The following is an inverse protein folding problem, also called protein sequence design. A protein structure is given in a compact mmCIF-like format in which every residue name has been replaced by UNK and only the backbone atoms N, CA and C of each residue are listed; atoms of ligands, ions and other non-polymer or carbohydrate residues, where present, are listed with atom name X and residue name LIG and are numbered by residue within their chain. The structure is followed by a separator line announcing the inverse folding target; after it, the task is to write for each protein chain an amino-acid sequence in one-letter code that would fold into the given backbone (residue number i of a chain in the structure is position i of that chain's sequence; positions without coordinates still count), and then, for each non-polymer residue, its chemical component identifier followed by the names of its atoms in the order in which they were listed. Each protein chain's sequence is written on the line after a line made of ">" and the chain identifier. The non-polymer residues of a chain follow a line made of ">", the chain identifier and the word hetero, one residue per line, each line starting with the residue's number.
data_IF_168693291728
#
_entry.id   IF_168693291728
#
_cell.length_a   1.000
_cell.length_b   1.000
_cell.length_c   1.000
_cell.angle_alpha   90.00
_cell.angle_beta   90.00
_cell.angle_gamma   90.00
#
_symmetry.space_group_name_H-M   'P 1'
#
loop_
_entity.id
_entity.type
_entity.pdbx_description
1 polymer ?
#
# COMPACT_ATOMS: atom_id res chain seq x y z
N UNK A 1 -51.10 -7.35 -30.11
CA UNK A 1 -49.80 -7.06 -30.15
C UNK A 1 -49.58 -5.83 -29.66
N UNK A 2 -48.17 -5.84 -28.69
CA UNK A 2 -47.86 -4.68 -27.94
C UNK A 2 -45.77 -4.91 -28.09
N UNK A 3 -45.18 -4.26 -28.72
CA UNK A 3 -43.69 -4.89 -28.55
C UNK A 3 -43.62 -3.78 -27.00
N UNK A 4 -43.11 -4.83 -26.14
CA UNK A 4 -41.93 -4.66 -25.10
C UNK A 4 -40.84 -4.20 -25.77
N UNK A 5 -40.57 -2.83 -25.78
CA UNK A 5 -39.10 -2.29 -25.68
C UNK A 5 -38.34 -2.87 -24.08
N UNK A 6 -37.23 -3.35 -24.15
CA UNK A 6 -36.35 -3.60 -23.23
C UNK A 6 -35.54 -2.50 -23.03
N UNK A 7 -35.67 -1.82 -22.55
CA UNK A 7 -34.66 -0.89 -21.29
C UNK A 7 -33.93 -2.14 -20.84
N UNK A 8 -32.99 -2.37 -21.15
CA UNK A 8 -31.71 -2.62 -20.46
C UNK A 8 -30.02 -2.11 -21.31
N UNK A 9 -29.27 -1.61 -20.30
CA UNK A 9 -27.80 -1.33 -20.56
C UNK A 9 -28.29 0.52 -20.49
N UNK A 10 -28.17 1.07 -19.69
CA UNK A 10 -27.70 2.60 -19.29
C UNK A 10 -27.05 2.26 -18.01
N UNK A 11 -26.05 1.16 -17.74
CA UNK A 11 -25.43 1.52 -16.32
C UNK A 11 -23.80 0.66 -16.51
N UNK A 12 -22.78 1.33 -17.45
CA UNK A 12 -21.74 0.43 -17.69
C UNK A 12 -20.56 0.97 -18.50
N UNK A 13 -20.42 2.40 -17.89
CA UNK A 13 -19.47 3.67 -18.59
C UNK A 13 -19.33 4.60 -17.17
N UNK A 14 -19.02 3.88 -15.85
CA UNK A 14 -18.35 5.10 -14.89
C UNK A 14 -17.71 4.05 -14.11
N UNK A 15 -16.98 3.15 -14.34
CA UNK A 15 -15.75 2.50 -13.62
C UNK A 15 -14.24 2.44 -14.53
N UNK A 16 -14.30 3.75 -15.44
CA UNK A 16 -13.12 4.30 -15.82
C UNK A 16 -11.91 4.74 -15.08
N UNK A 17 -11.39 4.70 -14.34
CA UNK A 17 -9.73 5.37 -14.36
C UNK A 17 -9.25 5.66 -13.19
N UNK A 18 -9.88 5.16 -11.85
CA UNK A 18 -9.02 5.61 -10.68
C UNK A 18 -8.39 4.31 -10.25
N UNK A 19 -7.44 3.95 -11.12
CA UNK A 19 -6.60 2.88 -10.55
C UNK A 19 -5.76 3.78 -10.03
N UNK A 20 -5.25 3.53 -8.05
CA UNK A 20 -4.17 3.63 -8.21
C UNK A 20 -2.86 3.66 -8.51
N UNK A 21 -2.36 3.99 -9.70
CA UNK A 21 -0.81 3.90 -10.65
C UNK A 21 0.05 4.31 -9.63
N UNK A 22 0.94 3.40 -9.91
CA UNK A 22 2.59 3.61 -9.53
C UNK A 22 3.26 5.17 -9.20
N UNK A 23 2.13 5.94 -10.20
CA UNK A 23 2.50 7.22 -11.33
C UNK A 23 1.63 8.20 -10.31
N UNK A 24 0.52 8.18 -9.38
CA UNK A 24 -0.11 9.26 -9.17
C UNK A 24 0.94 10.03 -8.13
N UNK A 25 0.94 11.28 -8.61
CA UNK A 25 1.61 12.46 -7.83
C UNK A 25 1.41 12.67 -6.55
N UNK A 26 2.83 12.02 -5.79
CA UNK A 26 2.35 12.67 -4.22
C UNK A 26 1.71 13.85 -4.14
N UNK A 27 0.62 13.95 -3.61
CA UNK A 27 0.66 15.42 -2.38
C UNK A 27 1.49 15.50 -1.69
N UNK A 28 2.92 16.38 -1.68
CA UNK A 28 3.57 16.91 -0.87
C UNK A 28 3.05 17.57 -0.12
N UNK A 29 2.64 17.80 0.91
CA UNK A 29 1.81 19.24 1.39
C UNK A 29 2.72 20.27 1.45
N UNK A 30 2.69 21.49 0.38
CA UNK A 30 3.45 22.71 0.52
C UNK A 30 2.86 23.25 1.53
N UNK A 31 2.28 22.80 2.83
CA UNK A 31 2.23 23.69 3.97
C UNK A 31 3.19 22.88 5.41
N UNK A 32 3.30 23.52 5.75
CA UNK A 32 4.24 23.47 6.87
C UNK A 32 3.09 22.37 7.85
N UNK A 33 4.18 21.51 9.03
CA UNK A 33 3.08 20.95 9.94
C UNK A 33 1.89 21.91 10.82
N UNK A 34 2.88 23.22 11.06
CA UNK A 34 1.72 23.93 11.92
C UNK A 34 1.41 24.77 11.61
N UNK A 35 1.18 24.74 10.13
CA UNK A 35 -0.18 25.20 9.43
C UNK A 35 -1.20 24.02 9.05
N UNK A 36 -0.79 23.03 9.10
CA UNK A 36 -1.86 21.65 8.80
C UNK A 36 -2.67 21.75 10.22
N UNK A 37 -1.69 21.36 11.45
CA UNK A 37 -2.80 21.54 12.52
C UNK A 37 -3.67 22.96 13.06
N UNK A 38 -2.78 24.18 12.29
CA UNK A 38 -3.71 25.03 12.53
C UNK A 38 -5.43 25.09 11.73
N UNK A 39 -5.26 24.30 10.58
CA UNK A 39 -6.36 24.45 9.62
C UNK A 39 -6.93 22.75 10.87
N UNK A 40 -6.06 21.65 10.89
CA UNK A 40 -7.30 21.00 12.18
C UNK A 40 -8.08 21.40 13.17
N UNK A 41 -7.39 22.36 13.86
CA UNK A 41 -7.89 22.86 15.00
C UNK A 41 -9.19 23.94 14.39
N UNK A 42 -8.71 24.53 13.54
CA UNK A 42 -10.02 25.10 13.07
C UNK A 42 -11.19 24.93 12.33
N UNK A 43 -11.10 23.36 11.56
CA UNK A 43 -11.69 22.62 11.65
C UNK A 43 -12.70 21.64 12.85
N UNK A 44 -12.22 21.12 13.51
CA UNK A 44 -12.41 20.28 14.84
C UNK A 44 -13.63 21.24 15.39
N UNK A 45 -13.73 22.26 15.09
CA UNK A 45 -15.00 23.62 15.73
C UNK A 45 -16.01 22.85 15.11
N UNK A 46 -16.17 22.52 13.94
CA UNK A 46 -17.43 22.00 13.39
C UNK A 46 -17.44 20.52 12.85
N UNK A 47 -16.58 20.44 12.50
CA UNK A 47 -15.67 18.92 11.57
C UNK A 47 -16.73 17.91 13.01
N UNK A 48 -17.31 16.69 12.47
CA UNK A 48 -16.70 15.14 13.34
C UNK A 48 -15.72 14.60 12.68
N UNK A 49 -15.38 14.03 14.30
CA UNK A 49 -14.07 12.87 14.19
C UNK A 49 -14.14 11.86 13.97
N UNK A 50 -13.78 10.99 12.64
CA UNK A 50 -13.87 9.93 12.72
C UNK A 50 -12.96 8.76 12.14
N UNK A 51 -12.63 7.92 13.05
CA UNK A 51 -11.35 7.11 12.98
C UNK A 51 -11.78 5.84 12.33
N UNK A 52 -10.44 5.15 11.39
CA UNK A 52 -10.75 4.54 10.65
C UNK A 52 -9.40 3.37 10.94
N UNK A 53 -9.36 2.22 11.69
CA UNK A 53 -7.89 1.02 12.00
C UNK A 53 -8.01 0.16 11.57
N UNK A 54 -7.22 0.00 10.60
CA UNK A 54 -6.97 -1.49 10.01
C UNK A 54 -5.39 -2.20 10.40
N UNK A 55 -5.30 -3.75 10.88
CA UNK A 55 -4.19 -3.97 11.07
C UNK A 55 -3.68 -4.67 10.32
N UNK A 56 -4.26 -5.47 9.10
CA UNK A 56 -3.71 -5.90 7.98
C UNK A 56 -4.53 -5.42 6.85
N UNK A 57 -4.17 -4.63 5.97
CA UNK A 57 -4.35 -4.00 4.47
C UNK A 57 -3.76 -4.80 3.95
N UNK A 58 -4.65 -5.20 2.68
CA UNK A 58 -3.51 -6.07 1.32
C UNK A 58 -2.21 -5.67 1.40
N UNK A 59 -1.12 -5.93 1.96
CA UNK A 59 -0.08 -5.88 2.06
C UNK A 59 0.89 -5.82 1.03
N UNK A 60 1.49 -4.88 0.17
CA UNK A 60 2.31 -5.19 -0.84
C UNK A 60 3.55 -6.11 -0.54
N UNK A 61 3.43 -7.20 -0.22
CA UNK A 61 4.60 -8.17 -0.26
C UNK A 61 5.29 -8.87 -1.54
N UNK A 62 6.23 -9.60 -1.21
CA UNK A 62 6.60 -10.97 -1.85
C UNK A 62 6.93 -11.97 -1.10
N UNK A 63 5.74 -12.62 -1.27
CA UNK A 63 5.23 -14.00 -0.37
C UNK A 63 6.12 -15.33 -1.06
N UNK A 64 5.70 -17.13 -0.70
CA UNK A 64 6.35 -17.69 -1.70
C UNK A 64 5.42 -18.00 -2.37
N UNK A 65 4.32 -18.03 -2.07
CA UNK A 65 2.83 -18.14 -2.87
C UNK A 65 3.13 -17.14 -3.76
N UNK A 66 3.74 -15.86 -4.25
CA UNK A 66 4.09 -15.15 -5.59
C UNK A 66 4.16 -16.00 -6.83
N UNK A 67 5.23 -16.92 -6.18
CA UNK A 67 5.94 -17.52 -7.02
C UNK A 67 5.78 -18.34 -7.61
N UNK A 68 5.26 -18.79 -9.08
CA UNK A 68 3.89 -20.07 -9.50
C UNK A 68 4.72 -20.90 -10.17
N UNK A 69 6.06 -21.11 -10.30
CA UNK A 69 6.95 -21.91 -10.54
C UNK A 69 8.30 -22.04 -10.11
N UNK A 70 8.60 -22.27 -8.94
CA UNK A 70 9.69 -21.74 -7.96
C UNK A 70 11.06 -22.66 -8.46
N UNK A 71 11.02 -24.06 -9.42
CA UNK A 71 12.08 -24.93 -9.98
C UNK A 71 12.66 -23.76 -11.02
N UNK A 72 11.62 -23.10 -12.11
CA UNK A 72 11.75 -22.21 -13.12
C UNK A 72 12.86 -20.94 -12.66
N UNK A 73 12.00 -20.58 -11.82
CA UNK A 73 12.05 -19.29 -11.05
C UNK A 73 13.65 -19.62 -10.57
N UNK A 74 13.66 -20.12 -9.93
CA UNK A 74 15.15 -20.39 -9.33
C UNK A 74 16.20 -20.60 -10.83
N UNK A 75 15.89 -21.59 -11.81
CA UNK A 75 16.56 -21.86 -13.10
C UNK A 75 17.09 -20.41 -13.63
N UNK A 76 16.05 -19.55 -13.95
CA UNK A 76 16.91 -17.98 -14.34
C UNK A 76 17.23 -17.45 -13.31
N UNK A 77 17.61 -17.67 -12.06
CA UNK A 77 18.45 -16.77 -10.67
C UNK A 77 19.81 -17.75 -11.47
N UNK A 78 20.06 -19.05 -11.20
CA UNK A 78 21.10 -19.68 -12.38
C UNK A 78 21.24 -19.27 -13.01
N UNK A 79 20.88 -18.93 -13.97
CA UNK A 79 21.72 -18.45 -15.22
C UNK A 79 21.98 -17.18 -14.90
N UNK A 80 21.69 -16.42 -14.13
CA UNK A 80 22.44 -15.34 -14.10
C UNK A 80 22.58 -14.16 -15.11
N UNK A 81 21.12 -13.60 -15.60
CA UNK A 81 21.19 -12.98 -16.99
C UNK A 81 20.17 -11.84 -16.79
N UNK A 82 20.13 -10.94 -16.76
CA UNK A 82 19.31 -9.78 -17.00
C UNK A 82 18.61 -9.69 -15.73
N UNK A 83 17.51 -9.22 -15.54
CA UNK A 83 16.75 -8.72 -13.83
C UNK A 83 17.41 -9.74 -12.61
N UNK A 84 17.48 -11.10 -13.78
CA UNK A 84 18.08 -12.21 -12.68
C UNK A 84 19.41 -11.72 -11.78
N UNK A 85 20.22 -11.12 -12.38
CA UNK A 85 21.52 -10.93 -12.30
C UNK A 85 21.18 -9.89 -10.83
N UNK A 86 20.05 -8.98 -10.80
CA UNK A 86 20.19 -7.90 -9.54
C UNK A 86 19.40 -8.74 -8.38
N UNK A 87 18.23 -9.38 -8.72
CA UNK A 87 17.44 -10.41 -7.68
C UNK A 87 18.93 -11.15 -6.78
N UNK A 88 20.13 -11.95 -8.07
CA UNK A 88 20.89 -12.68 -7.28
C UNK A 88 21.86 -11.79 -6.23
N UNK A 89 22.56 -10.40 -7.01
CA UNK A 89 23.31 -9.91 -6.21
C UNK A 89 22.86 -9.60 -4.95
N UNK A 90 21.64 -9.23 -4.62
CA UNK A 90 21.30 -8.92 -3.13
C UNK A 90 20.75 -10.06 -2.11
N UNK A 91 20.65 -11.40 -2.99
CA UNK A 91 20.56 -12.31 -1.81
C UNK A 91 21.42 -12.30 -0.79
N UNK A 92 21.08 -13.05 0.00
CA UNK A 92 21.84 -13.52 1.14
C UNK A 92 23.06 -14.25 0.92
N UNK A 93 24.63 -14.49 1.34
CA UNK A 93 25.72 -15.09 0.49
C UNK A 93 25.15 -16.66 0.87
N UNK A 94 25.06 -16.91 2.03
CA UNK A 94 24.29 -18.19 1.87
C UNK A 94 23.39 -19.14 0.90
N UNK A 95 22.27 -18.31 0.92
CA UNK A 95 21.15 -18.05 -0.19
C UNK A 95 21.71 -17.96 -1.79
N UNK A 96 22.44 -17.35 -1.91
CA UNK A 96 23.45 -17.41 -3.34
C UNK A 96 24.25 -18.58 -3.67
N UNK A 97 24.96 -18.91 -2.72
CA UNK A 97 25.44 -20.65 -2.16
C UNK A 97 24.71 -21.61 -2.75
N UNK A 98 23.65 -21.77 -2.41
CA UNK A 98 22.61 -22.82 -2.43
C UNK A 98 22.04 -22.49 -4.25
N UNK A 99 21.61 -21.27 -4.33
CA UNK A 99 20.77 -21.05 -5.66
C UNK A 99 22.13 -21.35 -6.83
N UNK A 100 23.45 -21.38 -6.65
CA UNK A 100 24.68 -21.86 -7.24
C UNK A 100 24.58 -23.31 -7.95
N UNK A 101 24.30 -24.24 -6.99
CA UNK A 101 24.37 -25.48 -6.71
C UNK A 101 23.40 -26.29 -7.81
N UNK A 102 24.59 -26.91 -8.79
CA UNK A 102 23.59 -27.28 -9.66
C UNK A 102 22.62 -28.56 -9.62
N UNK A 103 22.12 -28.47 -8.30
CA UNK A 103 21.05 -29.84 -8.00
C UNK A 103 19.40 -28.87 -7.27
N UNK A 104 20.02 -28.06 -7.33
CA UNK A 104 18.91 -27.38 -6.71
C UNK A 104 17.65 -27.41 -7.37
N UNK A 105 17.91 -26.59 -8.22
CA UNK A 105 16.07 -27.01 -9.41
C UNK A 105 15.65 -28.35 -9.49
N UNK A 106 16.30 -29.29 -9.12
CA UNK A 106 15.86 -30.70 -8.97
C UNK A 106 15.59 -30.83 -7.55
N UNK A 107 16.42 -30.38 -6.34
CA UNK A 107 16.22 -30.25 -5.04
C UNK A 107 14.35 -29.53 -4.49
N UNK A 108 14.30 -28.79 -5.11
CA UNK A 108 13.24 -27.79 -5.35
C UNK A 108 11.95 -28.53 -6.03
N UNK A 109 12.00 -29.19 -7.19
CA UNK A 109 10.92 -30.08 -8.07
C UNK A 109 10.89 -30.91 -7.05
N UNK A 110 11.42 -31.55 -5.99
CA UNK A 110 11.51 -32.57 -4.95
C UNK A 110 10.51 -32.64 -3.95
N UNK A 111 9.20 -33.45 -3.86
CA UNK A 111 8.45 -33.26 -2.66
C UNK A 111 9.40 -33.86 -1.21
N UNK A 112 10.30 -33.44 -1.47
CA UNK A 112 10.98 -33.68 -0.21
C UNK A 112 12.70 -33.27 -0.80
N UNK A 113 12.99 -32.19 -0.25
CA UNK A 113 14.05 -31.49 -0.22
C UNK A 113 14.50 -32.11 0.63
N UNK A 114 16.11 -32.21 0.22
CA UNK A 114 17.03 -32.27 1.60
C UNK A 114 17.24 -31.07 2.25
N UNK A 115 17.63 -31.52 3.94
CA UNK A 115 17.68 -30.62 5.35
C UNK A 115 17.98 -29.21 4.83
N UNK A 116 18.98 -29.08 3.49
CA UNK A 116 19.87 -28.04 3.25
C UNK A 116 18.85 -26.96 2.53
N UNK A 117 17.97 -27.90 1.66
CA UNK A 117 17.25 -27.07 0.37
C UNK A 117 16.02 -26.29 1.34
N UNK A 118 15.56 -27.17 2.42
CA UNK A 118 14.17 -27.29 3.59
C UNK A 118 14.10 -25.60 3.72
N UNK A 119 13.25 -25.43 3.06
CA UNK A 119 12.89 -23.67 3.29
C UNK A 119 13.11 -22.30 2.48
N UNK A 120 14.40 -23.01 1.42
CA UNK A 120 15.23 -21.82 0.65
C UNK A 120 14.35 -21.57 -0.04
N UNK A 121 13.00 -21.66 -0.37
CA UNK A 121 12.18 -20.96 -1.01
C UNK A 121 11.60 -20.02 -0.51
N UNK A 122 11.20 -19.84 0.91
CA UNK A 122 10.56 -19.13 1.99
C UNK A 122 12.01 -17.62 2.12
N UNK A 123 12.92 -18.30 2.41
CA UNK A 123 13.90 -17.90 2.41
C UNK A 123 14.69 -16.32 1.55
N UNK A 124 14.39 -17.12 -0.18
CA UNK A 124 14.49 -16.53 -1.48
C UNK A 124 13.35 -15.09 -1.05
N UNK A 125 12.50 -15.56 -0.85
CA UNK A 125 10.92 -14.52 -0.70
C UNK A 125 11.46 -13.51 0.04
N UNK A 126 11.69 -13.92 1.33
CA UNK A 126 11.81 -12.69 2.54
C UNK A 126 13.49 -12.21 2.05
N UNK A 127 14.09 -12.17 1.23
CA UNK A 127 14.93 -11.48 0.36
C UNK A 127 15.03 -10.86 -0.37
N UNK A 128 14.15 -11.71 -1.49
CA UNK A 128 13.16 -10.48 -1.94
C UNK A 128 12.34 -9.48 -1.55
N UNK A 129 11.45 -9.86 -0.52
CA UNK A 129 10.57 -8.92 0.20
C UNK A 129 11.20 -7.71 0.54
N UNK A 130 12.75 -7.31 1.05
CA UNK A 130 13.26 -6.60 1.74
C UNK A 130 13.70 -6.10 0.42
N UNK A 131 14.41 -6.75 -0.80
CA UNK A 131 15.00 -5.85 -1.66
C UNK A 131 14.04 -4.85 -2.05
N UNK A 132 12.51 -5.09 -2.30
CA UNK A 132 11.42 -4.31 -2.88
C UNK A 132 11.40 -2.58 -2.49
N UNK A 133 11.95 -2.53 -1.59
CA UNK A 133 12.25 -1.23 -0.79
C UNK A 133 13.39 -0.76 -1.22
N UNK A 134 14.11 -1.06 -2.14
CA UNK A 134 15.56 -0.17 -2.61
C UNK A 134 14.74 0.44 -3.75
N UNK A 135 15.48 1.82 -3.69
CA UNK A 135 15.24 2.46 -4.84
C UNK A 135 15.78 1.91 -6.14
N UNK A 136 17.37 1.47 -6.26
CA UNK A 136 18.13 1.22 -6.84
C UNK A 136 18.14 -0.59 -6.98
N UNK A 137 16.89 -1.08 -6.91
CA UNK A 137 16.92 -2.62 -6.97
C UNK A 137 16.95 -2.97 -8.90
N UNK A 138 16.73 -2.38 -9.60
CA UNK A 138 16.78 -2.14 -11.14
C UNK A 138 17.18 -1.14 -11.17
N UNK A 139 18.56 -1.27 -12.55
CA UNK A 139 18.92 0.31 -13.81
C UNK A 139 18.15 -0.39 -14.89
N UNK A 140 18.05 1.30 -15.47
CA UNK A 140 17.76 1.08 -16.82
C UNK A 140 18.27 -0.36 -17.76
N UNK A 141 19.67 -0.48 -18.17
CA UNK A 141 20.25 -1.86 -18.16
C UNK A 141 19.59 -3.04 -18.09
N UNK A 142 19.24 -2.90 -16.59
CA UNK A 142 18.84 -4.60 -16.49
C UNK A 142 17.14 -4.70 -16.96
N UNK A 143 16.61 -3.70 -17.54
CA UNK A 143 15.11 -3.59 -17.98
C UNK A 143 15.40 -3.53 -19.45
N UNK A 144 16.47 -3.37 -19.91
CA UNK A 144 16.25 -3.28 -21.96
C UNK A 144 15.53 -3.68 -22.19
N UNK A 145 15.43 -5.42 -21.56
CA UNK A 145 14.88 -6.52 -22.84
C UNK A 145 12.96 -6.85 -22.18
N UNK A 146 12.79 -5.84 -21.26
CA UNK A 146 11.61 -5.92 -20.40
C UNK A 146 10.51 -5.15 -20.69
N UNK A 147 9.40 -5.44 -21.29
CA UNK A 147 8.16 -4.74 -21.75
C UNK A 147 7.61 -4.50 -20.72
N UNK A 148 7.52 -2.52 -20.02
CA UNK A 148 7.28 -1.97 -19.36
C UNK A 148 6.20 -0.92 -19.93
N UNK A 149 4.89 -1.05 -19.35
CA UNK A 149 3.74 -0.23 -19.38
C UNK A 149 3.85 1.49 -19.22
N UNK A 150 3.18 2.01 -19.38
CA UNK A 150 2.95 3.18 -19.21
C UNK A 150 2.93 3.94 -17.51
N UNK A 151 2.60 3.13 -16.96
CA UNK A 151 2.70 3.57 -15.30
C UNK A 151 3.80 3.24 -15.06
N UNK A 152 4.94 1.82 -15.56
CA UNK A 152 6.08 1.95 -14.54
C UNK A 152 6.89 2.53 -14.93
N UNK A 153 7.14 2.94 -16.92
CA UNK A 153 8.03 3.93 -17.03
C UNK A 153 7.71 5.65 -16.36
N UNK A 154 6.51 6.19 -16.09
CA UNK A 154 5.81 7.22 -15.31
C UNK A 154 6.42 6.73 -14.42
N UNK A 155 6.33 6.14 -13.05
CA UNK A 155 7.18 5.79 -11.67
C UNK A 155 8.34 5.67 -11.86
N UNK A 156 9.19 4.95 -13.22
CA UNK A 156 10.93 5.09 -12.86
C UNK A 156 10.97 6.72 -13.14
N UNK A 157 10.72 7.76 -13.48
CA UNK A 157 10.55 8.95 -14.17
C UNK A 157 10.55 9.76 -13.01
N UNK A 158 9.58 9.34 -11.87
CA UNK A 158 9.29 9.74 -10.53
C UNK A 158 11.09 10.02 -9.90
N UNK A 159 11.71 8.90 -10.49
CA UNK A 159 13.30 8.89 -9.60
C UNK A 159 13.11 8.59 -8.16
N UNK A 160 13.97 9.49 -7.48
CA UNK A 160 14.52 9.95 -5.91
C UNK A 160 12.57 10.87 -5.72
N UNK A 161 11.94 10.88 -6.33
CA UNK A 161 10.79 11.90 -6.01
C UNK A 161 9.76 10.64 -5.62
N UNK A 162 9.36 10.03 -6.00
CA UNK A 162 9.29 8.36 -5.45
C UNK A 162 8.52 8.24 -4.43
N UNK A 163 7.70 7.88 -3.20
CA UNK A 163 7.82 7.99 -2.29
C UNK A 163 8.05 6.34 -1.62
N UNK A 164 7.81 5.63 -0.30
CA UNK A 164 8.14 4.84 -0.45
C UNK A 164 7.31 3.51 -0.60
N UNK A 165 6.12 3.95 -0.78
CA UNK A 165 5.09 2.99 -1.65
C UNK A 165 4.96 2.82 -2.78
N UNK A 166 5.47 3.80 -3.31
CA UNK A 166 5.55 3.69 -5.09
C UNK A 166 6.56 2.61 -5.39
N UNK A 167 7.96 2.70 -4.76
CA UNK A 167 9.23 2.52 -5.07
C UNK A 167 8.70 0.95 -4.51
N UNK A 168 7.78 0.49 -3.44
CA UNK A 168 7.56 -1.00 -3.27
C UNK A 168 6.74 -1.48 -4.71
N UNK A 169 5.50 -0.53 -4.31
CA UNK A 169 4.70 -0.99 -5.97
C UNK A 169 5.79 -1.16 -7.70
N UNK A 170 6.34 -0.27 -7.51
CA UNK A 170 7.35 -0.31 -8.85
C UNK A 170 8.53 -1.03 -8.91
N UNK A 171 8.87 -1.88 -7.79
CA UNK A 171 9.70 -2.79 -7.61
C UNK A 171 9.25 -4.23 -7.71
N UNK A 172 7.92 -4.53 -6.99
CA UNK A 172 6.95 -5.32 -7.17
C UNK A 172 6.14 -5.62 -8.76
N UNK A 173 6.18 -4.46 -9.48
CA UNK A 173 5.51 -4.51 -10.98
C UNK A 173 6.88 -4.93 -11.64
N UNK A 174 8.18 -4.73 -11.49
CA UNK A 174 9.44 -4.58 -12.29
C UNK A 174 9.93 -6.41 -12.07
N UNK A 175 9.68 -6.39 -11.05
CA UNK A 175 10.25 -8.47 -10.75
C UNK A 175 8.85 -9.01 -11.32
N UNK A 176 7.65 -8.56 -11.48
CA UNK A 176 6.19 -9.47 -12.16
C UNK A 176 6.72 -9.26 -13.74
N UNK A 177 6.95 -7.84 -14.24
CA UNK A 177 7.50 -8.09 -15.57
C UNK A 177 8.38 -8.28 -16.49
N UNK A 178 9.50 -8.70 -15.47
CA UNK A 178 11.12 -9.33 -15.43
C UNK A 178 11.08 -10.98 -15.66
N UNK A 179 9.75 -11.22 -14.89
CA UNK A 179 9.41 -12.95 -14.45
C UNK A 179 8.06 -13.13 -14.68
N UNK A 180 7.57 -13.10 -15.91
CA UNK A 180 5.93 -12.32 -16.43
C UNK A 180 5.51 -14.34 -16.09
N UNK A 181 6.42 -15.32 -16.23
CA UNK A 181 5.42 -16.99 -16.14
C UNK A 181 5.70 -17.40 -15.01
N UNK A 182 6.90 -16.57 -13.90
CA UNK A 182 7.12 -17.41 -12.81
C UNK A 182 6.46 -16.28 -11.49
N UNK A 183 6.21 -15.18 -11.87
CA UNK A 183 6.06 -14.37 -10.49
C UNK A 183 4.56 -13.60 -10.76
N UNK A 184 3.76 -13.93 -10.29
CA UNK A 184 1.90 -13.09 -9.92
C UNK A 184 2.36 -11.81 -10.20
N UNK A 185 1.34 -11.06 -11.06
CA UNK A 185 1.05 -9.65 -10.91
C UNK A 185 0.24 -9.50 -10.19
N UNK A 186 0.63 -8.14 -9.60
CA UNK A 186 0.12 -7.38 -8.64
C UNK A 186 -1.58 -7.07 -8.95
N UNK A 187 -2.37 -7.84 -7.81
CA UNK A 187 -3.69 -7.85 -7.78
C UNK A 187 -4.32 -6.29 -8.32
N UNK A 188 -5.07 -6.03 -9.04
CA UNK A 188 -5.94 -4.76 -9.05
C UNK A 188 -6.18 -4.76 -7.78
N UNK A 189 -6.31 -3.33 -7.00
CA UNK A 189 -6.64 -2.86 -5.68
C UNK A 189 -5.83 -3.46 -4.84
N UNK A 190 -4.58 -4.20 -4.88
CA UNK A 190 -3.69 -4.94 -3.59
C UNK A 190 -3.06 -3.11 -3.33
N UNK A 191 -3.04 -3.17 -1.58
CA UNK A 191 -2.98 -2.51 -1.12
C UNK A 191 -3.71 -0.94 -0.79
N UNK A 192 -4.33 -1.19 -1.53
CA UNK A 192 -5.61 0.04 -1.73
C UNK A 192 -6.83 -0.44 -0.77
N UNK A 193 -7.10 0.70 0.46
CA UNK A 193 -8.22 0.91 1.01
C UNK A 193 -9.11 1.98 1.11
N UNK A 194 -10.57 1.45 0.28
CA UNK A 194 -11.30 2.19 0.04
C UNK A 194 -12.07 2.79 1.57
N UNK A 195 -12.50 4.28 1.19
CA UNK A 195 -13.58 4.98 2.59
C UNK A 195 -14.21 6.06 1.28
N UNK A 196 -15.13 5.64 1.81
CA UNK A 196 -16.71 6.46 1.23
C UNK A 196 -17.42 7.40 2.23
N UNK A 197 -16.66 8.59 2.09
CA UNK A 197 -17.39 9.95 3.03
C UNK A 197 -18.51 10.07 2.32
N UNK A 198 -20.40 10.11 2.89
CA UNK A 198 -21.24 10.58 2.62
C UNK A 198 -21.66 11.59 2.74
N UNK A 199 -22.71 12.18 2.35
CA UNK A 199 -23.13 13.53 2.46
C UNK A 199 -23.48 14.12 3.71
N UNK A 200 -23.39 14.83 4.71
CA UNK A 200 -23.20 15.91 5.58
C UNK A 200 -22.52 16.49 6.18
N UNK A 201 -22.22 16.63 7.39
CA UNK A 201 -21.21 17.74 8.09
C UNK A 201 -20.08 17.24 7.97
N UNK A 202 -18.87 18.18 7.66
CA UNK A 202 -17.77 17.86 7.47
C UNK A 202 -17.02 17.19 8.56
N UNK A 203 -16.42 16.27 7.75
CA UNK A 203 -15.63 15.35 8.54
C UNK A 203 -13.90 15.59 8.81
N UNK A 204 -13.40 15.07 9.56
CA UNK A 204 -11.74 15.10 9.97
C UNK A 204 -11.47 13.25 9.99
N UNK A 205 -10.40 13.09 9.06
CA UNK A 205 -10.53 11.58 9.08
C UNK A 205 -9.46 10.84 10.11
N UNK A 206 -9.24 10.22 10.80
CA UNK A 206 -8.28 9.64 11.44
C UNK A 206 -7.82 8.51 10.79
N UNK A 207 -6.81 7.89 9.67
CA UNK A 207 -6.90 6.61 9.53
C UNK A 207 -5.24 6.15 10.05
N UNK A 208 -5.02 4.75 10.25
CA UNK A 208 -4.50 4.26 10.74
C UNK A 208 -4.44 2.80 9.84
N UNK A 209 -3.03 2.22 9.89
CA UNK A 209 -2.67 1.24 9.68
C UNK A 209 -1.37 0.60 10.09
N UNK A 210 -1.31 -1.10 10.47
CA UNK A 210 -0.23 -1.54 11.20
C UNK A 210 0.89 -1.81 9.66
N UNK A 211 -0.01 -2.35 8.52
CA UNK A 211 0.75 -2.75 7.21
C UNK A 211 1.00 -1.10 6.47
N UNK A 212 2.03 -1.14 6.06
CA UNK A 212 1.71 -0.60 4.04
C UNK A 212 0.73 -0.22 3.76
N UNK A 213 -0.20 1.03 3.45
CA UNK A 213 -1.18 1.18 2.85
C UNK A 213 -1.29 2.10 1.98
N UNK A 214 -2.15 2.59 0.76
CA UNK A 214 -2.99 3.38 0.07
C UNK A 214 -4.27 4.12 0.75
N UNK A 215 -4.96 4.76 1.18
CA UNK A 215 -5.96 5.25 1.38
C UNK A 215 -6.99 5.98 0.17
N UNK A 216 -7.80 5.45 -0.52
CA UNK A 216 -8.59 6.11 -1.32
C UNK A 216 -10.31 6.73 -1.06
N UNK A 217 -9.78 8.24 -0.50
CA UNK A 217 -11.00 8.69 -0.24
C UNK A 217 -11.81 9.05 -1.39
N UNK A 218 -12.75 8.61 -1.27
CA UNK A 218 -14.27 8.56 -1.84
C UNK A 218 -15.06 9.60 -1.38
N UNK A 219 -15.37 10.80 -2.02
CA UNK A 219 -16.31 11.43 -1.39
C UNK A 219 -17.61 11.91 -2.20
N UNK A 220 -18.90 11.12 -1.52
CA UNK A 220 -20.59 11.69 -1.89
C UNK A 220 -20.88 13.23 -1.98
N UNK A 221 -21.52 13.05 -3.11
CA UNK A 221 -21.70 14.50 -3.45
C UNK A 221 -22.31 15.32 -2.37
N UNK A 222 -21.93 16.94 -1.63
CA UNK A 222 -22.60 16.87 -0.26
C UNK A 222 -21.96 16.81 0.43
N UNK A 223 -20.95 15.75 0.50
CA UNK A 223 -20.04 15.16 1.40
C UNK A 223 -18.61 16.40 1.77
N UNK A 224 -18.24 16.22 2.78
CA UNK A 224 -16.59 16.79 2.79
C UNK A 224 -15.56 16.17 3.94
N UNK A 225 -14.55 16.17 3.57
CA UNK A 225 -13.19 15.68 4.02
C UNK A 225 -12.58 17.35 4.06
N UNK A 226 -12.22 18.08 5.84
CA UNK A 226 -11.72 18.93 6.16
C UNK A 226 -10.48 18.85 6.41
N UNK A 227 -9.54 17.01 6.81
CA UNK A 227 -8.56 17.12 7.07
C UNK A 227 -8.16 15.58 7.14
N UNK A 228 -7.50 15.14 7.14
CA UNK A 228 -6.60 13.67 6.95
C UNK A 228 -5.62 13.91 8.18
N UNK A 229 -5.70 12.72 9.21
CA UNK A 229 -4.71 12.46 10.09
C UNK A 229 -4.21 10.77 9.90
N UNK A 230 -2.89 11.38 9.62
CA UNK A 230 -2.62 9.30 9.22
C UNK A 230 -2.18 8.99 10.69
N UNK A 231 -2.36 7.66 11.50
CA UNK A 231 -1.03 7.39 12.07
C UNK A 231 -0.81 5.87 12.01
N UNK A 232 -0.39 5.38 12.74
CA UNK A 232 0.79 3.73 12.83
C UNK A 232 1.68 3.21 12.65
N UNK A 233 2.02 2.17 12.06
CA UNK A 233 3.64 1.54 12.46
C UNK A 233 4.11 1.48 11.32
N UNK A 234 3.33 1.57 9.97
CA UNK A 234 4.40 1.80 8.35
C UNK A 234 3.68 2.86 7.57
N UNK A 235 4.61 2.95 6.28
CA UNK A 235 4.11 4.08 5.24
C UNK A 235 2.35 4.41 4.83
N UNK A 236 1.90 5.36 4.17
CA UNK A 236 0.62 5.38 4.38
C UNK A 236 0.38 6.26 3.25
N UNK A 237 -0.13 6.44 2.78
CA UNK A 237 -0.94 7.27 1.57
C UNK A 237 -2.30 7.52 1.39
N UNK A 238 -2.53 8.54 0.72
CA UNK A 238 -3.69 8.82 1.00
C UNK A 238 -3.83 9.76 -0.51
N UNK A 239 -5.06 9.29 -1.41
CA UNK A 239 -5.60 9.96 -2.37
C UNK A 239 -7.11 10.24 -2.75
N UNK A 240 -7.56 10.74 -3.65
CA UNK A 240 -9.26 11.21 -3.73
C UNK A 240 -9.81 12.26 -3.34
N UNK A 241 -8.76 12.97 -2.42
CA UNK A 241 -9.21 14.17 -1.51
C UNK A 241 -7.51 14.93 -1.77
N UNK A 242 -8.03 16.86 -1.25
CA UNK A 242 -7.00 17.79 -1.68
C UNK A 242 -7.34 18.30 -0.27
N UNK A 243 -7.37 17.46 0.81
CA UNK A 243 -7.57 17.88 1.89
C UNK A 243 -6.65 17.67 2.31
N UNK A 244 -5.93 18.86 3.68
CA UNK A 244 -4.45 18.79 4.19
C UNK A 244 -4.31 17.36 4.99
N UNK A 245 -3.47 16.88 4.78
CA UNK A 245 -2.89 15.77 5.39
C UNK A 245 -1.97 15.88 6.35
N UNK A 246 -2.23 15.54 7.97
CA UNK A 246 -1.20 15.18 8.46
C UNK A 246 -0.30 14.23 9.37
N UNK A 247 1.03 13.63 8.46
CA UNK A 247 1.51 12.38 9.11
C UNK A 247 2.07 12.42 10.85
N UNK A 248 1.51 11.63 11.53
CA UNK A 248 1.81 11.08 12.95
C UNK A 248 1.91 9.78 12.50
N UNK A 249 2.67 8.83 11.79
CA UNK A 249 3.00 7.63 11.40
C UNK A 249 4.19 7.59 11.68
N UNK A 250 4.91 6.39 12.25
CA UNK A 250 6.08 5.79 12.69
C UNK A 250 7.25 5.95 11.71
N UNK A 251 6.92 5.71 10.47
CA UNK A 251 6.98 5.45 9.30
C UNK A 251 6.63 6.43 8.28
N UNK A 252 7.15 8.13 7.79
CA UNK A 252 6.61 8.79 6.79
C UNK A 252 6.80 8.47 5.39
N UNK A 253 6.02 7.87 4.66
CA UNK A 253 6.22 7.77 3.10
C UNK A 253 7.16 9.20 2.47
N UNK A 254 7.05 10.24 3.09
CA UNK A 254 8.00 11.24 2.74
C UNK A 254 8.90 11.82 3.61
N UNK A 255 9.27 11.40 4.85
CA UNK A 255 10.01 11.81 5.83
C UNK A 255 11.19 10.42 6.38
N UNK A 256 11.80 11.00 7.10
CA UNK A 256 12.79 9.75 8.11
C UNK A 256 12.19 9.63 9.30
N UNK A 257 11.91 8.56 9.93
CA UNK A 257 11.59 7.72 10.99
C UNK A 257 11.31 8.88 12.09
N UNK A 258 10.31 8.82 12.74
CA UNK A 258 9.56 9.38 13.48
C UNK A 258 9.90 8.39 15.03
N UNK A 259 10.81 9.33 15.59
CA UNK A 259 11.32 8.82 16.56
C UNK A 259 10.04 9.08 18.23
N UNK A 260 9.25 10.11 17.93
CA UNK A 260 8.35 10.65 18.94
C UNK A 260 7.14 11.20 18.54
N UNK A 261 5.87 11.56 19.23
CA UNK A 261 4.62 12.05 18.71
C UNK A 261 3.78 11.57 17.68
N UNK A 262 3.89 10.08 17.80
CA UNK A 262 3.13 9.05 16.50
C UNK A 262 1.55 8.73 17.41
N UNK A 263 0.72 8.89 15.90
CA UNK A 263 -0.61 7.75 16.61
C UNK A 263 -0.10 6.21 16.37
N UNK A 264 -0.59 5.46 17.19
CA UNK A 264 -0.77 3.69 17.67
C UNK A 264 -1.39 3.48 16.47
N UNK A 265 -1.63 2.10 16.33
CA UNK A 265 -2.89 1.78 15.86
C UNK A 265 -3.65 1.55 16.63
N UNK A 266 -5.10 1.30 16.45
CA UNK A 266 -6.09 0.31 17.04
C UNK A 266 -6.74 0.07 15.68
N UNK A 267 -7.22 -1.23 15.86
CA UNK A 267 -8.37 -1.95 15.29
C UNK A 267 -9.63 -2.54 16.08
N UNK A 268 -9.53 -2.36 17.47
CA UNK A 268 -10.43 -2.76 18.09
C UNK A 268 -10.62 -1.02 19.31
N UNK A 269 -12.38 -0.81 19.12
CA UNK A 269 -12.58 0.35 20.32
C UNK A 269 -11.99 -0.17 21.65
N UNK A 270 -12.20 -1.78 22.19
CA UNK A 270 -12.49 -1.82 23.47
C UNK A 270 -10.68 -1.96 23.75
N UNK A 271 -9.78 -2.03 22.69
CA UNK A 271 -8.49 -2.22 23.09
C UNK A 271 -7.63 -0.68 24.17
N UNK A 272 -6.71 -1.57 25.05
CA UNK A 272 -5.69 -0.02 25.33
C UNK A 272 -4.91 1.36 24.13
N UNK A 273 -4.58 0.41 23.07
CA UNK A 273 -4.10 1.42 22.17
C UNK A 273 -5.21 2.33 21.60
N UNK A 274 -6.77 1.66 21.39
CA UNK A 274 -7.33 2.67 21.15
C UNK A 274 -7.64 4.28 22.31
N UNK A 275 -8.07 3.72 23.31
CA UNK A 275 -7.93 4.39 24.86
C UNK A 275 -6.74 5.72 24.73
N UNK A 276 -5.22 4.74 24.18
CA UNK A 276 -4.42 6.10 23.71
C UNK A 276 -4.73 7.08 22.44
N UNK A 277 -4.72 5.93 21.95
CA UNK A 277 -5.17 6.90 20.28
C UNK A 277 -5.90 8.02 20.74
N UNK A 278 -7.52 8.08 21.09
CA UNK A 278 -8.58 8.56 21.20
C UNK A 278 -7.73 9.96 22.61
N UNK A 279 -6.69 9.56 23.15
CA UNK A 279 -6.79 11.06 24.23
C UNK A 279 -5.76 11.36 23.48
N UNK A 280 -5.01 10.95 22.53
CA UNK A 280 -3.90 11.13 21.29
C UNK A 280 -5.00 12.51 20.18
N UNK A 281 -5.86 11.88 20.06
CA UNK A 281 -6.91 12.17 18.64
C UNK A 281 -7.90 13.74 19.79
N UNK A 282 -7.71 13.29 21.01
CA UNK A 282 -8.38 14.43 21.56
C UNK A 282 -7.36 15.47 21.92
N UNK A 283 -6.39 15.18 21.86
CA UNK A 283 -5.15 16.11 22.54
C UNK A 283 -4.69 17.50 21.26
N UNK A 284 -5.42 16.75 19.83
CA UNK A 284 -4.80 17.45 18.21
C UNK A 284 -6.36 18.84 18.05
N UNK A 285 -7.41 17.85 18.05
CA UNK A 285 -8.83 18.45 17.95
C UNK A 285 -9.67 18.55 18.80
N UNK A 286 -9.11 18.61 20.13
CA UNK A 286 -10.46 18.93 21.22
C UNK A 286 -11.20 18.50 21.70
N UNK A 287 -11.60 17.20 20.56
CA UNK A 287 -12.84 16.59 20.71
C UNK A 287 -12.51 14.70 20.73
N UNK A 288 -13.17 13.85 21.26
CA UNK A 288 -12.95 12.50 21.13
C UNK A 288 -13.46 12.17 19.69
N UNK A 289 -13.41 10.95 19.23
CA UNK A 289 -13.84 10.31 18.25
C UNK A 289 -15.84 10.74 18.15
N UNK A 290 -16.12 11.05 17.29
CA UNK A 290 -17.79 11.22 16.92
C UNK A 290 -17.90 9.50 16.87
N UNK A 291 -17.23 8.68 15.86
CA UNK A 291 -17.68 6.76 15.67
C UNK A 291 -15.92 6.47 15.15
N UNK A 292 -15.54 5.37 15.34
CA UNK A 292 -14.88 4.39 15.72
C UNK A 292 -14.48 3.34 14.49
N UNK A 293 -14.29 3.56 13.50
CA UNK A 293 -14.09 1.77 12.72
C UNK A 293 -13.15 1.09 12.73
N UNK A 294 -12.63 0.09 13.49
CA UNK A 294 -11.54 -0.70 13.51
C UNK A 294 -11.69 -2.45 12.54
N UNK A 295 -11.11 -2.92 11.67
CA UNK A 295 -11.00 -4.11 11.57
C UNK A 295 -9.74 -4.39 11.58
N UNK A 296 -9.92 -6.27 11.33
CA UNK A 296 -8.26 -6.53 11.35
C UNK A 296 -7.56 -6.85 9.97
N UNK A 297 -8.71 -6.64 8.74
CA UNK A 297 -8.32 -6.69 7.38
C UNK A 297 -9.42 -5.83 6.84
N UNK A 298 -9.25 -5.32 5.72
CA UNK A 298 -10.06 -3.97 4.83
C UNK A 298 -11.07 -4.78 4.71
N UNK A 299 -12.59 -4.52 5.04
CA UNK A 299 -13.99 -4.99 4.74
C UNK A 299 -13.98 -5.06 2.77
N UNK A 300 -14.56 -5.60 2.63
CA UNK A 300 -14.90 -5.92 1.40
C UNK A 300 -16.14 -5.07 0.61
N UNK A 301 -15.37 -4.06 -0.42
CA UNK A 301 -16.13 -3.02 -0.77
C UNK A 301 -15.10 -1.55 -0.22
N UNK A 302 -14.77 -1.44 1.14
CA UNK A 302 -14.16 0.02 1.80
C UNK A 302 -15.00 0.35 2.98
N UNK A 303 -14.45 1.15 3.49
CA UNK A 303 -15.15 1.50 4.84
C UNK A 303 -16.09 2.88 4.38
N UNK A 304 -17.49 3.04 5.54
CA UNK A 304 -18.20 3.71 5.08
C UNK A 304 -18.61 4.95 6.70
N UNK A 305 -17.94 6.21 6.15
CA UNK A 305 -18.17 7.05 7.13
C UNK A 305 -19.59 7.78 6.50
N UNK A 306 -20.47 7.89 7.95
CA UNK A 306 -21.57 8.60 7.44
C UNK A 306 -22.03 9.51 8.27
N UNK A 307 -21.46 10.51 8.08
CA UNK A 307 -21.64 12.19 8.93
C UNK A 307 -23.01 12.42 9.45
N UNK A 308 -23.07 13.03 10.62
CA UNK A 308 -24.64 13.44 10.53
C UNK A 308 -24.90 14.46 9.01
N UNK A 309 -26.59 14.68 9.48
CA UNK A 309 -26.78 15.70 8.78
C UNK A 309 -26.38 17.27 8.67
N UNK A 310 -26.27 18.06 7.58
CA UNK A 310 -25.77 19.15 8.32
C UNK A 310 -27.22 20.00 9.09
#
# INVERSE_FOLDING_TARGET
>A
MIPRTFVFSLLLLLLANSFATCSDKPQPGTASEAEILKRIDKAAKTAEIYGIGIYRPDRIDFEDVDVTNWPQFVQLLQDNKGPATRVMQFLAKDRRELVENKNVVAQIAAKKPTPEFRGLTSDISHDICKMMMRPDLFSENDLNDVSLTKDLKDAIALGEKRTHIQTLCLNRSLLAAAFPNQVAPIPAHYYLTTVRVKAGKSVILVLTSYESCRWLIEVEEGGEVAAVILGGGAPQEVGGVSAPVLYLVANDPYKKPRAGDRIGIAYDVNSKEYAVQEEKIKSITGKPFTNFQGQNTAPQGGFIVKPNAK
#
